data_IF_379033215068
#
_entry.id   IF_379033215068
#
_cell.length_a   1.000
_cell.length_b   1.000
_cell.length_c   1.000
_cell.angle_alpha   90.00
_cell.angle_beta   90.00
_cell.angle_gamma   90.00
#
_symmetry.space_group_name_H-M   'P 1'
#
loop_
_entity.id
_entity.type
_entity.pdbx_description
1 polymer ?
#
# COMPACT_ATOMS: atom_id res chain seq x y z
N UNK A 1 -17.52 -6.62 -5.92
CA UNK A 1 -18.95 -6.96 -7.17
C UNK A 1 -19.98 -6.27 -5.44
N UNK A 2 -20.36 -7.00 -4.60
CA UNK A 2 -21.37 -6.75 -3.26
C UNK A 2 -20.90 -5.25 -3.05
N UNK A 3 -19.66 -4.87 -2.45
CA UNK A 3 -19.99 -3.55 -2.35
C UNK A 3 -19.70 -2.46 -3.08
N UNK A 4 -19.50 -2.58 -4.30
CA UNK A 4 -19.59 -1.59 -5.49
C UNK A 4 -21.14 -1.54 -5.55
N UNK A 5 -21.74 -2.16 -6.22
CA UNK A 5 -23.14 -2.64 -6.24
C UNK A 5 -24.36 -1.62 -5.07
N UNK A 6 -23.39 -1.97 -3.56
CA UNK A 6 -23.84 -1.54 -2.77
C UNK A 6 -24.03 0.33 -2.67
N UNK A 7 -22.92 0.63 -3.07
CA UNK A 7 -22.33 1.70 -3.14
C UNK A 7 -23.37 2.78 -3.92
N UNK A 8 -23.20 2.11 -5.11
CA UNK A 8 -24.18 2.50 -6.26
C UNK A 8 -26.14 2.89 -6.39
N UNK A 9 -26.40 1.78 -5.49
CA UNK A 9 -27.82 1.63 -5.42
C UNK A 9 -28.45 2.07 -3.90
N UNK A 10 -27.45 2.17 -3.33
CA UNK A 10 -27.65 2.86 -1.60
C UNK A 10 -27.47 4.21 -1.10
N UNK A 11 -26.25 4.83 -1.74
CA UNK A 11 -25.55 6.18 -1.58
C UNK A 11 -25.39 6.62 -2.89
N UNK A 12 -25.77 6.41 -4.30
CA UNK A 12 -25.62 6.73 -5.33
C UNK A 12 -24.33 7.81 -6.09
N UNK A 13 -23.67 6.88 -5.65
CA UNK A 13 -22.20 7.03 -5.93
C UNK A 13 -21.97 6.78 -7.63
N UNK A 14 -20.99 7.08 -8.44
CA UNK A 14 -21.00 7.28 -9.76
C UNK A 14 -20.19 5.18 -10.26
N UNK A 15 -20.51 4.48 -10.80
CA UNK A 15 -20.37 3.09 -11.07
C UNK A 15 -18.64 3.44 -11.07
N UNK A 16 -17.91 4.29 -11.86
CA UNK A 16 -16.14 4.49 -11.35
C UNK A 16 -16.17 4.62 -10.13
N UNK A 17 -15.97 5.85 -9.47
CA UNK A 17 -16.43 6.22 -8.23
C UNK A 17 -16.67 4.78 -6.98
N UNK A 18 -17.61 4.57 -7.46
CA UNK A 18 -17.48 3.32 -6.04
C UNK A 18 -17.00 2.01 -6.60
N UNK A 19 -16.62 1.59 -7.87
CA UNK A 19 -15.67 0.88 -7.92
C UNK A 19 -14.45 0.87 -7.52
N UNK A 20 -13.74 2.12 -7.24
CA UNK A 20 -12.91 2.68 -6.74
C UNK A 20 -12.31 2.84 -5.46
N UNK A 21 -13.76 3.21 -4.56
CA UNK A 21 -13.83 3.16 -3.43
C UNK A 21 -14.13 2.10 -2.76
N UNK A 22 -15.11 0.72 -3.45
CA UNK A 22 -15.24 -0.73 -2.93
C UNK A 22 -13.35 -1.03 -2.65
N UNK A 23 -13.04 -0.95 -3.66
CA UNK A 23 -11.73 -1.48 -4.07
C UNK A 23 -10.41 -0.97 -2.81
N UNK A 24 -10.41 0.05 -2.63
CA UNK A 24 -9.51 0.65 -1.63
C UNK A 24 -10.24 0.41 -0.28
N UNK A 25 -11.67 -0.01 -0.23
CA UNK A 25 -12.16 -0.28 1.17
C UNK A 25 -11.69 -1.60 1.59
N UNK A 26 -11.38 -2.61 1.15
CA UNK A 26 -11.12 -4.21 1.58
C UNK A 26 -12.25 -4.71 2.04
N UNK A 27 -13.68 -4.38 1.55
CA UNK A 27 -14.84 -5.19 2.32
C UNK A 27 -15.82 -4.34 2.82
N UNK A 28 -15.10 -3.47 3.29
CA UNK A 28 -15.85 -2.19 4.13
C UNK A 28 -16.75 -1.15 3.50
N UNK A 29 -18.19 -1.28 3.89
CA UNK A 29 -18.79 -0.11 3.18
C UNK A 29 -18.40 1.55 3.70
N UNK A 30 -18.62 1.65 5.27
CA UNK A 30 -17.76 2.53 6.12
C UNK A 30 -16.77 3.23 5.19
N UNK A 31 -15.66 2.41 5.32
CA UNK A 31 -14.35 2.77 4.68
C UNK A 31 -14.71 3.21 3.12
N UNK A 32 -15.10 2.62 2.39
CA UNK A 32 -15.33 2.92 1.07
C UNK A 32 -16.37 4.22 0.64
N UNK A 33 -17.67 4.87 1.37
CA UNK A 33 -17.82 6.07 1.32
C UNK A 33 -16.49 6.97 1.96
N UNK A 34 -15.88 6.75 2.87
CA UNK A 34 -15.09 7.54 3.37
C UNK A 34 -13.71 8.12 2.48
N UNK A 35 -13.77 6.66 1.56
CA UNK A 35 -12.59 6.97 0.22
C UNK A 35 -13.69 7.60 -0.69
N UNK A 36 -14.80 7.22 -1.42
CA UNK A 36 -15.73 8.12 -1.80
C UNK A 36 -15.40 10.07 -1.78
N UNK A 37 -15.97 10.08 -0.13
CA UNK A 37 -16.11 11.69 0.33
C UNK A 37 -14.78 12.26 0.25
N UNK A 38 -13.19 11.45 -0.23
CA UNK A 38 -12.21 11.93 -0.29
C UNK A 38 -11.64 12.28 1.35
N UNK A 39 -11.94 11.83 1.56
CA UNK A 39 -11.73 11.79 3.41
C UNK A 39 -10.20 11.28 3.63
N UNK A 40 -9.71 10.31 2.83
CA UNK A 40 -8.70 9.76 2.72
C UNK A 40 -7.35 10.85 1.97
N UNK A 41 -7.83 11.79 1.53
CA UNK A 41 -6.74 12.85 0.23
C UNK A 41 -5.48 13.09 1.09
N UNK A 42 -5.64 13.14 2.25
CA UNK A 42 -4.41 13.46 2.96
C UNK A 42 -3.20 12.56 3.16
N UNK A 43 -3.76 11.10 3.30
CA UNK A 43 -3.37 9.49 3.80
C UNK A 43 -2.93 9.23 2.58
N UNK A 44 -3.28 9.16 1.41
CA UNK A 44 -2.74 8.83 0.07
C UNK A 44 -1.69 9.63 -0.75
N UNK A 45 -2.07 10.74 -0.11
CA UNK A 45 -1.05 11.76 -0.59
C UNK A 45 0.50 11.51 0.37
N UNK A 46 0.09 10.71 1.14
CA UNK A 46 1.18 10.49 2.41
C UNK A 46 1.71 9.21 1.60
N UNK A 47 0.93 8.36 1.52
CA UNK A 47 1.07 6.82 1.14
C UNK A 47 2.12 7.12 -0.06
N UNK A 48 1.91 7.72 -1.08
CA UNK A 48 2.65 7.69 -1.88
C UNK A 48 4.24 9.08 -2.06
N UNK A 49 3.80 9.30 -1.19
CA UNK A 49 5.53 10.19 -1.04
C UNK A 49 6.22 9.17 0.37
N UNK A 50 5.65 8.24 1.07
CA UNK A 50 6.50 7.52 1.31
C UNK A 50 6.81 6.02 0.63
N UNK A 51 6.10 5.61 -0.28
CA UNK A 51 6.48 4.94 -1.47
C UNK A 51 7.63 5.68 -1.81
N UNK A 52 7.64 6.47 -2.71
CA UNK A 52 8.92 7.63 -3.26
C UNK A 52 10.20 7.75 -2.14
N UNK A 53 9.55 7.97 -1.41
CA UNK A 53 10.86 8.12 -0.38
C UNK A 53 11.34 6.96 0.21
N UNK A 54 10.91 6.11 0.68
CA UNK A 54 11.57 4.79 0.76
C UNK A 54 12.64 4.09 -0.03
N UNK A 55 12.19 4.36 -1.23
CA UNK A 55 12.35 3.64 -2.64
C UNK A 55 14.24 4.02 -2.60
N UNK A 56 14.43 5.04 -1.93
CA UNK A 56 15.76 5.88 -1.96
C UNK A 56 16.74 6.37 -0.36
N UNK A 57 15.52 5.59 0.51
CA UNK A 57 16.15 6.18 2.06
C UNK A 57 17.21 5.24 1.93
N UNK A 58 18.15 5.92 2.86
CA UNK A 58 19.16 5.02 4.15
C UNK A 58 18.51 4.20 5.17
N UNK A 59 18.83 3.58 6.05
CA UNK A 59 18.34 2.77 6.91
C UNK A 59 17.62 3.91 8.01
N UNK A 60 18.76 4.92 8.43
CA UNK A 60 18.35 5.84 9.31
C UNK A 60 16.67 6.72 8.69
N UNK A 61 16.87 7.07 8.01
CA UNK A 61 15.79 7.72 7.27
C UNK A 61 13.96 6.96 7.21
N UNK A 62 14.79 5.99 6.65
CA UNK A 62 13.14 4.92 6.93
C UNK A 62 12.71 4.85 8.57
N UNK A 63 13.99 4.64 9.47
CA UNK A 63 13.18 4.62 10.71
C UNK A 63 12.74 6.03 11.48
N UNK A 64 13.11 7.25 10.50
CA UNK A 64 12.31 8.46 10.90
C UNK A 64 11.24 8.25 10.32
N UNK A 65 11.02 7.90 9.30
CA UNK A 65 9.98 7.75 8.80
C UNK A 65 8.72 6.97 9.47
N UNK A 66 9.32 6.17 9.69
CA UNK A 66 8.67 4.95 10.64
C UNK A 66 7.76 5.66 12.08
N UNK A 67 8.84 6.22 12.47
CA UNK A 67 8.72 7.26 13.59
C UNK A 67 7.47 8.35 13.79
N UNK A 68 7.52 8.92 12.25
CA UNK A 68 6.36 9.98 12.36
C UNK A 68 4.90 9.15 12.13
N UNK A 69 5.61 7.78 10.88
CA UNK A 69 3.95 7.20 11.00
C UNK A 69 3.59 6.53 11.73
N UNK A 70 4.22 6.21 12.86
CA UNK A 70 3.65 5.30 14.44
C UNK A 70 2.82 6.31 15.15
N UNK A 71 3.57 7.80 15.10
CA UNK A 71 2.39 9.04 15.90
C UNK A 71 1.19 9.11 15.21
N UNK A 72 0.64 8.75 14.35
CA UNK A 72 -0.85 8.85 13.84
C UNK A 72 -1.59 7.36 13.48
N UNK A 73 -1.54 7.04 15.16
CA UNK A 73 -2.46 5.85 15.31
C UNK A 73 -3.25 5.31 14.38
N UNK A 74 -4.36 6.10 14.53
CA UNK A 74 -5.51 5.82 14.05
C UNK A 74 -5.82 5.51 12.33
N UNK A 75 -4.37 6.54 11.62
CA UNK A 75 -4.44 6.73 10.01
C UNK A 75 -3.75 5.42 9.30
N UNK A 76 -2.43 5.06 10.48
CA UNK A 76 -1.40 4.22 10.19
C UNK A 76 -2.26 2.78 9.15
N UNK A 77 -3.60 2.12 9.71
CA UNK A 77 -3.93 1.23 9.03
C UNK A 77 -4.47 1.97 7.53
N UNK A 78 -5.10 2.65 7.43
CA UNK A 78 -5.50 3.49 6.07
C UNK A 78 -4.03 3.82 4.75
N UNK A 79 -3.09 4.25 6.06
CA UNK A 79 -1.95 4.74 4.75
C UNK A 79 -1.34 3.47 3.82
N UNK A 80 -1.14 2.09 5.03
CA UNK A 80 -0.46 0.89 4.80
C UNK A 80 -1.43 0.24 3.48
N UNK A 81 -2.97 0.11 3.95
CA UNK A 81 -4.03 0.00 2.48
C UNK A 81 -3.23 0.61 1.30
N UNK A 82 -3.65 2.04 1.46
CA UNK A 82 -3.03 2.75 0.65
C UNK A 82 -1.72 2.59 -0.06
N UNK A 83 -0.97 2.53 0.49
CA UNK A 83 0.61 2.01 0.00
C UNK A 83 0.62 0.51 -0.46
N UNK A 84 -0.37 -0.32 0.27
CA UNK A 84 0.02 -1.57 -0.83
C UNK A 84 -0.92 -1.54 -2.18
N UNK A 85 -2.45 -0.67 -2.11
CA UNK A 85 -2.63 -0.39 -3.24
C UNK A 85 -1.82 0.19 -4.31
N UNK A 86 -0.89 0.91 -4.11
CA UNK A 86 0.11 1.69 -4.91
C UNK A 86 1.24 0.92 -5.18
N UNK A 87 1.69 -0.50 -4.41
CA UNK A 87 2.32 -1.46 -4.89
C UNK A 87 1.74 -2.27 -6.13
N UNK A 88 0.61 -2.84 -5.42
CA UNK A 88 -0.21 -3.40 -5.97
C UNK A 88 -0.47 -2.81 -7.92
N UNK A 89 -0.66 -1.71 -8.04
CA UNK A 89 -1.13 -0.91 -9.22
C UNK A 89 0.39 -1.27 -10.33
N UNK A 90 1.75 -1.05 -9.65
CA UNK A 90 2.95 -0.77 -10.12
C UNK A 90 3.30 -2.10 -10.83
N UNK A 91 2.61 -3.42 -9.93
CA UNK A 91 2.54 -4.80 -9.89
C UNK A 91 1.84 -5.03 -11.22
N UNK A 92 0.75 -4.82 -11.02
CA UNK A 92 -0.64 -4.62 -12.37
C UNK A 92 0.04 -3.90 -13.63
N UNK A 93 -0.01 -3.30 -13.44
CA UNK A 93 0.76 -2.13 -14.90
C UNK A 93 1.70 -2.83 -15.49
N UNK A 94 2.51 -3.13 -14.34
CA UNK A 94 4.08 -4.15 -14.99
C UNK A 94 3.64 -5.28 -16.10
N UNK A 95 2.81 -5.82 -15.54
CA UNK A 95 2.16 -6.94 -16.21
C UNK A 95 1.62 -7.36 -17.41
N UNK A 96 0.35 -6.33 -17.34
CA UNK A 96 -0.94 -5.54 -18.35
C UNK A 96 -0.76 -4.78 -19.03
N UNK A 97 -0.12 -4.08 -18.59
CA UNK A 97 -0.45 -2.61 -18.89
C UNK A 97 -1.43 -1.56 -19.50
N UNK A 98 -1.94 -2.49 -18.67
CA UNK A 98 -3.91 -2.14 -18.47
C UNK A 98 -4.20 -0.57 -17.71
N UNK A 99 -4.23 0.40 -17.72
CA UNK A 99 -5.31 1.47 -16.55
C UNK A 99 -6.10 0.92 -16.11
N UNK A 100 -7.39 0.36 -16.76
CA UNK A 100 -8.47 0.45 -16.23
C UNK A 100 -8.94 -0.78 -14.86
N UNK A 101 -7.40 -1.87 -14.90
CA UNK A 101 -7.53 -1.88 -13.48
C UNK A 101 -6.84 -1.51 -12.40
N UNK A 102 -6.03 -0.55 -12.27
CA UNK A 102 -5.38 0.19 -11.12
C UNK A 102 -6.22 0.92 -10.40
N UNK A 103 -5.74 1.08 -9.39
CA UNK A 103 -6.28 2.28 -8.03
C UNK A 103 -6.32 3.77 -8.53
N UNK A 104 -4.72 4.02 -8.59
CA UNK A 104 -4.54 5.13 -8.70
C UNK A 104 -4.67 6.02 -9.96
N UNK A 105 -5.82 6.13 -10.78
CA UNK A 105 -6.10 6.78 -11.70
C UNK A 105 -5.63 7.93 -12.35
N UNK A 106 -5.56 8.43 -11.14
CA UNK A 106 -5.04 10.04 -10.90
C UNK A 106 -3.73 9.92 -10.63
N UNK A 107 -2.48 9.23 -10.94
CA UNK A 107 -1.33 8.98 -10.90
C UNK A 107 -0.73 7.80 -11.97
N UNK A 108 -1.39 7.49 -13.50
CA UNK A 108 -0.82 6.30 -14.14
C UNK A 108 0.24 7.14 -14.59
N UNK A 109 0.75 8.77 -14.76
CA UNK A 109 2.54 8.73 -15.71
C UNK A 109 3.11 8.74 -14.73
N UNK A 110 3.06 8.51 -12.85
CA UNK A 110 3.82 8.12 -12.34
C UNK A 110 3.85 6.22 -12.39
N UNK A 111 3.03 5.83 -12.07
CA UNK A 111 2.83 4.22 -12.28
C UNK A 111 3.54 3.75 -13.75
N UNK A 112 3.16 4.31 -14.47
CA UNK A 112 3.88 3.70 -15.87
C UNK A 112 5.29 4.11 -15.94
N UNK A 113 6.02 5.23 -15.02
CA UNK A 113 7.43 5.45 -14.61
C UNK A 113 7.79 4.49 -13.72
N UNK A 114 7.13 4.38 -12.80
CA UNK A 114 7.81 3.46 -11.86
C UNK A 114 8.09 2.03 -12.31
N UNK A 115 6.75 1.60 -12.78
CA UNK A 115 6.46 -0.21 -12.45
C UNK A 115 7.53 -0.66 -13.24
N UNK A 116 8.52 0.14 -14.44
CA UNK A 116 9.69 -0.34 -14.47
C UNK A 116 10.81 -0.67 -13.80
N UNK A 117 10.71 0.23 -12.96
CA UNK A 117 12.09 0.34 -11.67
C UNK A 117 12.46 -0.66 -10.62
N UNK A 118 10.99 -1.53 -10.28
CA UNK A 118 11.25 -2.41 -9.60
C UNK A 118 10.87 -3.65 -10.39
N UNK A 119 11.87 -4.97 -9.90
CA UNK A 119 11.57 -6.31 -9.94
C UNK A 119 10.59 -7.09 -9.47
N UNK A 120 10.05 -7.73 -10.44
CA UNK A 120 8.64 -8.25 -9.80
C UNK A 120 9.01 -8.87 -8.43
N UNK A 121 9.80 -9.46 -8.50
CA UNK A 121 10.20 -10.31 -6.64
C UNK A 121 10.02 -9.25 -5.78
N UNK A 122 10.65 -8.01 -5.88
CA UNK A 122 10.82 -6.80 -4.80
C UNK A 122 9.04 -6.46 -4.89
N UNK A 123 8.38 -6.20 -5.48
CA UNK A 123 6.73 -5.96 -5.72
C UNK A 123 5.92 -6.80 -4.75
N UNK A 124 6.39 -8.18 -5.21
CA UNK A 124 5.84 -9.18 -4.38
C UNK A 124 5.81 -9.21 -2.69
N UNK A 125 7.50 -9.01 -2.78
CA UNK A 125 7.96 -9.15 -1.25
C UNK A 125 7.45 -7.81 -0.51
N UNK A 126 7.40 -6.80 -1.28
CA UNK A 126 7.01 -5.56 -0.58
C UNK A 126 5.10 -6.08 0.20
N UNK A 127 4.51 -6.31 -0.84
CA UNK A 127 3.01 -6.28 -0.63
C UNK A 127 2.73 -7.77 0.69
N UNK A 128 3.69 -8.29 0.28
CA UNK A 128 3.48 -9.51 1.48
C UNK A 128 3.96 -9.10 3.14
N UNK A 129 5.06 -8.47 3.26
CA UNK A 129 5.45 -7.24 4.15
C UNK A 129 4.72 -6.53 4.58
N UNK A 130 4.01 -5.56 3.65
CA UNK A 130 2.77 -5.29 4.33
C UNK A 130 1.83 -5.99 4.76
N UNK A 131 1.28 -6.91 4.40
CA UNK A 131 0.20 -7.64 4.70
C UNK A 131 0.47 -8.32 6.07
N UNK A 132 1.62 -8.68 6.00
CA UNK A 132 2.75 -9.28 7.72
C UNK A 132 2.35 -7.84 8.51
N UNK A 133 3.19 -7.29 8.47
CA UNK A 133 2.61 -6.09 9.39
C UNK A 133 1.48 -5.35 9.80
N UNK A 134 0.69 -5.68 8.99
CA UNK A 134 -1.10 -5.14 8.97
C UNK A 134 -1.57 -5.99 10.29
N UNK A 135 -1.23 -7.43 9.44
CA UNK A 135 -1.76 -8.74 10.62
C UNK A 135 -1.03 -8.61 11.86
N UNK A 136 0.02 -8.16 12.25
CA UNK A 136 0.97 -7.85 13.75
C UNK A 136 -0.05 -6.63 14.66
N UNK A 137 -0.55 -5.72 13.47
CA UNK A 137 -1.54 -4.67 14.67
C UNK A 137 -3.25 -5.19 14.91
N UNK A 138 -3.76 -6.41 14.22
CA UNK A 138 -4.55 -6.57 14.39
C UNK A 138 -4.40 -7.63 15.79
N UNK A 139 -2.94 -8.25 16.01
CA UNK A 139 -2.87 -8.76 17.57
C UNK A 139 -2.56 -7.78 18.09
N UNK A 140 -2.69 -6.59 18.06
CA UNK A 140 -2.20 -5.52 19.06
C UNK A 140 -0.35 -5.63 19.48
N UNK A 141 -0.12 -5.71 18.28
CA UNK A 141 1.74 -5.85 18.06
C UNK A 141 2.07 -4.07 18.80
N UNK A 142 3.30 -4.03 18.91
CA UNK A 142 3.84 -2.45 18.99
C UNK A 142 3.87 -1.97 17.93
N UNK A 143 3.28 -0.71 17.40
CA UNK A 143 3.01 -0.63 16.27
C UNK A 143 4.01 0.17 15.76
N UNK A 144 5.05 1.07 16.86
CA UNK A 144 6.40 1.13 16.44
C UNK A 144 7.30 0.88 15.67
N UNK A 145 7.57 -0.54 16.77
CA UNK A 145 8.24 -1.69 16.07
C UNK A 145 8.21 -2.05 14.65
N UNK A 146 7.10 -2.49 14.93
CA UNK A 146 6.78 -3.47 13.51
C UNK A 146 6.80 -2.04 12.32
N UNK A 147 6.18 -0.57 12.32
CA UNK A 147 6.58 0.05 11.15
C UNK A 147 8.37 0.25 11.05
N UNK A 148 9.12 0.41 11.97
CA UNK A 148 11.03 0.12 11.85
C UNK A 148 10.77 -0.99 11.27
N UNK A 149 10.45 -2.42 11.39
CA UNK A 149 10.98 -3.44 10.72
C UNK A 149 10.24 -3.56 8.83
N UNK A 150 9.08 -3.12 8.65
CA UNK A 150 8.39 -2.42 7.70
C UNK A 150 9.27 -1.66 6.79
N UNK A 151 9.45 -0.75 6.93
CA UNK A 151 10.08 0.42 6.23
C UNK A 151 11.47 0.02 6.19
N UNK A 152 12.21 -0.51 7.36
CA UNK A 152 13.86 -1.15 7.36
C UNK A 152 13.55 -2.30 5.96
N UNK A 153 12.36 -2.85 5.93
CA UNK A 153 12.54 -3.63 4.59
C UNK A 153 12.04 -3.31 3.53
N UNK A 154 11.42 -2.05 3.04
CA UNK A 154 11.12 -1.41 2.00
C UNK A 154 12.30 -0.10 1.61
N UNK A 155 12.54 -0.27 2.51
CA UNK A 155 13.94 1.10 2.64
C UNK A 155 15.08 0.85 1.13
N UNK A 156 15.29 1.66 0.38
CA UNK A 156 16.03 1.43 -0.33
C UNK A 156 15.83 0.26 -2.08
N UNK A 157 16.54 0.49 -2.84
CA UNK A 157 16.58 -0.92 -3.89
C UNK A 157 18.01 -1.54 -3.75
N UNK A 158 17.42 -1.79 -2.26
CA UNK A 158 18.46 -3.19 -2.04
C UNK A 158 17.66 -4.94 -2.54
N UNK A 159 18.72 -5.33 -3.74
CA UNK A 159 18.33 -6.85 -4.08
C UNK A 159 17.86 -7.80 -2.41
N UNK A 160 16.70 -7.90 -2.34
CA UNK A 160 15.69 -8.49 -1.38
C UNK A 160 16.89 -9.02 -0.22
N UNK A 161 16.75 -8.22 1.03
CA UNK A 161 17.38 -9.50 2.10
C UNK A 161 16.96 -10.74 2.05
N UNK A 162 17.90 -11.49 1.55
CA UNK A 162 17.42 -12.60 1.23
C UNK A 162 18.35 -13.05 2.77
N UNK A 163 16.76 -13.16 3.63
CA UNK A 163 16.35 -13.70 4.90
C UNK A 163 17.43 -15.21 4.72
N UNK A 164 18.70 -15.51 5.51
CA UNK A 164 19.43 -16.60 5.61
C UNK A 164 18.23 -17.54 6.14
N UNK A 165 17.61 -18.30 5.36
CA UNK A 165 16.93 -19.75 6.14
C UNK A 165 17.38 -20.45 4.92
N UNK A 166 18.17 -20.85 4.11
CA UNK A 166 18.91 -22.08 3.70
C UNK A 166 19.71 -22.84 4.31
N UNK A 167 20.14 -23.07 5.90
CA UNK A 167 20.70 -24.39 6.32
C UNK A 167 19.88 -25.20 6.34
N UNK A 168 19.37 -26.33 5.75
CA UNK A 168 18.82 -27.58 6.07
C UNK A 168 18.85 -28.70 4.45
N UNK A 169 19.81 -29.27 4.06
CA UNK A 169 19.72 -30.99 3.90
C UNK A 169 18.41 -31.33 2.91
N UNK A 170 18.70 -31.34 1.77
CA UNK A 170 19.20 -33.17 0.92
C UNK A 170 19.81 -32.71 -0.42
#
# INVERSE_FOLDING_TARGET
PELTEGLVALHGLEPVKASLAAAMAGGSMGKALAYAAGTFQAERSLAIRLAHDLDEAAPYEALMMAGQLAEQKEKVNAILEILKCWYRDLLVFKFTGETGLLYHLDHIDIIEREAGSFETGRLLEILEEIETTRKKFEANANTRLALDILFLHLAGRAPGLKTGVEEGIV
#
